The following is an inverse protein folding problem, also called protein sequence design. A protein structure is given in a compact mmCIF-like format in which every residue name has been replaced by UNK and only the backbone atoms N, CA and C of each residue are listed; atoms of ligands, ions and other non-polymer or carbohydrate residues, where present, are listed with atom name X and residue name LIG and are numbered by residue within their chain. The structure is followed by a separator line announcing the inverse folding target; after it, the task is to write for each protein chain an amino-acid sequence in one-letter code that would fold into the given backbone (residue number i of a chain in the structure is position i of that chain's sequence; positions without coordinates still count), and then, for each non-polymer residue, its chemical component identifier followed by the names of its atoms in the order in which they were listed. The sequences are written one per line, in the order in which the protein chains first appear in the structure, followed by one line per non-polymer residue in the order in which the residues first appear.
data_IF_846977129001
#
_entry.id   IF_846977129001
#
_cell.length_a   1.000
_cell.length_b   1.000
_cell.length_c   1.000
_cell.angle_alpha   90.00
_cell.angle_beta   90.00
_cell.angle_gamma   90.00
#
_symmetry.space_group_name_H-M   'P 1'
#
loop_
_entity.id
_entity.type
_entity.pdbx_description
1 polymer ?
#
# COMPACT_ATOMS: atom_id res chain seq x y z
N UNK A 1 12.51 -6.20 -33.19
CA UNK A 1 11.21 -6.76 -32.81
C UNK A 1 10.69 -6.22 -31.47
N UNK A 2 9.82 -5.78 -31.23
CA UNK A 2 9.27 -4.87 -29.75
C UNK A 2 7.94 -6.64 -29.88
N UNK A 3 8.42 -7.30 -28.51
CA UNK A 3 7.21 -8.64 -27.89
C UNK A 3 6.23 -8.00 -27.78
N UNK A 4 4.87 -8.78 -28.42
CA UNK A 4 3.96 -8.36 -28.82
C UNK A 4 2.95 -8.59 -26.83
N UNK A 5 4.43 -9.34 -25.98
CA UNK A 5 3.62 -9.77 -24.72
C UNK A 5 4.94 -10.04 -23.38
N UNK A 6 4.91 -9.26 -23.15
CA UNK A 6 6.30 -9.17 -21.51
C UNK A 6 5.64 -9.73 -20.52
N UNK A 7 6.28 -11.21 -19.41
CA UNK A 7 5.63 -11.07 -18.17
C UNK A 7 6.89 -12.22 -17.60
N UNK A 8 7.06 -11.81 -16.30
CA UNK A 8 8.10 -12.53 -15.70
C UNK A 8 7.38 -13.38 -14.29
N UNK A 9 7.82 -14.41 -14.47
CA UNK A 9 7.15 -15.46 -13.47
C UNK A 9 8.42 -16.24 -12.63
N UNK A 10 8.33 -15.80 -10.95
CA UNK A 10 9.17 -16.35 -10.34
C UNK A 10 8.34 -17.67 -9.03
N UNK A 11 9.25 -18.72 -9.02
CA UNK A 11 8.35 -19.27 -7.78
C UNK A 11 9.17 -19.72 -6.95
N UNK A 12 8.90 -19.37 -5.42
CA UNK A 12 9.94 -19.53 -3.86
C UNK A 12 9.61 -20.92 -3.62
N UNK A 13 10.15 -22.36 -3.65
CA UNK A 13 9.71 -23.62 -3.34
C UNK A 13 9.35 -23.48 -2.01
N UNK A 14 10.31 -22.78 -0.95
CA UNK A 14 9.94 -22.94 0.24
C UNK A 14 8.58 -22.03 1.34
N UNK A 15 8.33 -21.26 0.16
CA UNK A 15 6.85 -20.59 1.15
C UNK A 15 5.81 -21.00 -0.12
N UNK A 16 6.13 -21.58 -1.57
CA UNK A 16 4.95 -21.99 -2.33
C UNK A 16 4.54 -20.60 -3.35
N UNK A 17 4.95 -19.31 -2.94
CA UNK A 17 4.43 -18.34 -3.54
C UNK A 17 5.02 -18.19 -4.90
N UNK A 18 4.10 -17.96 -5.93
CA UNK A 18 4.26 -17.55 -7.57
C UNK A 18 4.00 -16.29 -7.38
N UNK A 19 5.21 -15.32 -7.96
CA UNK A 19 5.06 -13.78 -8.59
C UNK A 19 5.45 -13.97 -9.32
N UNK A 20 4.13 -12.83 -10.14
CA UNK A 20 3.81 -12.91 -11.40
C UNK A 20 3.95 -11.35 -11.88
N UNK A 21 4.75 -11.24 -13.19
CA UNK A 21 4.65 -9.66 -12.96
C UNK A 21 3.80 -10.04 -14.62
N UNK A 22 3.04 -9.15 -14.82
CA UNK A 22 2.07 -8.83 -15.65
C UNK A 22 1.70 -7.42 -16.08
N UNK A 23 0.81 -7.49 -17.38
CA UNK A 23 0.13 -5.81 -17.67
C UNK A 23 -1.12 -5.59 -17.34
N UNK A 24 -2.10 -7.00 -16.96
CA UNK A 24 -3.21 -7.30 -16.55
C UNK A 24 -3.64 -7.80 -15.18
N UNK A 25 -4.28 -7.54 -14.21
CA UNK A 25 -4.91 -8.40 -13.50
C UNK A 25 -5.20 -9.97 -13.87
N UNK A 26 -6.14 -9.67 -15.02
CA UNK A 26 -6.51 -10.89 -15.55
C UNK A 26 -5.39 -11.81 -16.11
N UNK A 27 -4.02 -11.52 -16.93
CA UNK A 27 -2.89 -12.18 -17.21
C UNK A 27 -2.14 -12.80 -15.74
N UNK A 28 -2.05 -11.87 -14.90
CA UNK A 28 -1.77 -12.41 -13.72
C UNK A 28 -2.23 -13.80 -12.68
N UNK A 29 -3.46 -13.26 -13.29
CA UNK A 29 -4.74 -14.23 -12.47
C UNK A 29 -4.05 -15.66 -13.31
N UNK A 30 -4.03 -15.78 -14.53
CA UNK A 30 -4.35 -16.93 -16.01
C UNK A 30 -2.73 -17.58 -15.94
N UNK A 31 -1.76 -16.40 -15.84
CA UNK A 31 -0.15 -17.35 -15.68
C UNK A 31 -0.02 -17.69 -14.24
N UNK A 32 -0.45 -17.12 -13.30
CA UNK A 32 -0.49 -17.98 -11.92
C UNK A 32 -1.06 -19.41 -12.05
N UNK A 33 -2.24 -19.31 -12.65
CA UNK A 33 -3.27 -20.60 -12.63
C UNK A 33 -2.06 -21.55 -13.93
N UNK A 34 -1.77 -21.25 -15.21
CA UNK A 34 -0.98 -21.92 -15.71
C UNK A 34 0.31 -22.60 -15.62
N UNK A 35 0.82 -21.86 -14.01
CA UNK A 35 1.75 -22.13 -13.53
C UNK A 35 1.97 -23.28 -12.47
N UNK A 36 0.84 -22.70 -11.67
CA UNK A 36 0.38 -24.04 -10.56
C UNK A 36 -0.28 -25.18 -11.27
N UNK A 37 -0.31 -25.02 -12.38
CA UNK A 37 -1.36 -26.60 -13.44
C UNK A 37 0.03 -26.85 -14.39
N UNK A 38 0.87 -26.33 -15.13
CA UNK A 38 1.75 -27.17 -15.89
C UNK A 38 3.17 -27.34 -15.02
N UNK A 39 3.46 -26.13 -14.26
CA UNK A 39 4.75 -26.54 -13.78
C UNK A 39 4.84 -27.22 -12.52
N UNK A 40 3.73 -26.78 -11.65
CA UNK A 40 3.61 -27.31 -9.95
C UNK A 40 2.89 -28.67 -10.33
N UNK A 41 2.32 -29.02 -10.99
CA UNK A 41 1.09 -30.21 -10.65
C UNK A 41 0.13 -29.65 -9.85
N UNK A 42 -0.11 -28.43 -9.40
CA UNK A 42 -1.15 -27.87 -8.61
C UNK A 42 -2.64 -28.16 -9.29
N UNK A 43 -3.70 -28.30 -8.87
CA UNK A 43 -4.84 -28.10 -9.81
C UNK A 43 -5.70 -26.39 -8.44
N UNK A 44 -5.76 -25.47 -9.10
CA UNK A 44 -6.09 -24.55 -8.25
C UNK A 44 -7.60 -24.50 -8.91
N UNK A 45 -8.64 -25.03 -8.12
CA UNK A 45 -10.37 -24.83 -8.32
C UNK A 45 -10.37 -23.47 -8.83
N UNK A 46 -11.09 -23.11 -10.18
CA UNK A 46 -11.45 -22.28 -10.44
C UNK A 46 -12.23 -20.99 -9.67
N UNK A 47 -13.07 -22.21 -8.48
CA UNK A 47 -13.58 -20.90 -7.21
C UNK A 47 -12.57 -20.26 -6.45
N UNK A 48 -11.21 -20.81 -6.36
CA UNK A 48 -10.25 -20.34 -5.31
C UNK A 48 -9.83 -19.27 -5.89
N UNK A 49 -10.03 -18.37 -5.09
CA UNK A 49 -9.31 -16.62 -5.08
C UNK A 49 -7.74 -16.90 -5.12
N UNK A 50 -6.96 -16.80 -5.58
CA UNK A 50 -5.79 -16.67 -5.79
C UNK A 50 -5.67 -15.33 -4.63
N UNK A 51 -4.45 -15.26 -3.66
CA UNK A 51 -4.04 -14.43 -3.20
C UNK A 51 -3.24 -13.24 -3.52
N UNK A 52 -4.66 -12.39 -3.70
CA UNK A 52 -4.24 -10.51 -4.03
C UNK A 52 -2.97 -10.13 -3.12
N UNK A 53 -2.30 -9.01 -3.42
CA UNK A 53 -1.60 -8.15 -2.45
C UNK A 53 -2.92 -7.36 -2.02
N UNK A 54 -3.19 -7.56 -0.72
CA UNK A 54 -4.27 -6.86 0.14
C UNK A 54 -3.42 -5.45 0.71
N UNK A 55 -3.67 -4.03 0.01
CA UNK A 55 -3.07 -3.06 1.22
C UNK A 55 -4.54 -2.43 2.18
N UNK A 56 -4.11 -2.54 3.84
CA UNK A 56 -5.23 -1.53 4.45
C UNK A 56 -4.20 -0.52 4.36
N UNK A 57 -5.32 0.36 4.58
CA UNK A 57 -4.79 2.05 4.97
C UNK A 57 -5.41 2.68 6.35
N UNK A 58 -6.52 1.72 7.04
CA UNK A 58 -6.89 2.06 8.18
C UNK A 58 -6.12 3.12 9.15
N UNK A 59 -4.88 2.44 9.46
CA UNK A 59 -4.16 3.16 10.20
C UNK A 59 -3.61 4.54 9.71
N UNK A 60 -3.81 5.02 8.98
CA UNK A 60 -3.34 6.36 8.41
C UNK A 60 -4.85 7.38 8.86
N UNK A 61 -5.88 6.79 9.40
CA UNK A 61 -6.84 7.87 9.60
C UNK A 61 -6.26 8.04 11.01
N UNK A 62 -4.97 7.60 12.01
CA UNK A 62 -4.33 8.60 12.92
C UNK A 62 -3.23 9.10 12.36
N UNK A 63 -2.55 9.76 13.16
CA UNK A 63 -1.21 9.98 13.33
C UNK A 63 -0.14 9.06 13.01
N UNK A 64 0.46 8.42 12.59
CA UNK A 64 1.69 7.39 12.01
C UNK A 64 2.83 7.60 12.65
N UNK A 65 3.76 7.21 13.26
CA UNK A 65 5.07 7.84 13.07
C UNK A 65 6.04 7.18 12.13
N UNK A 66 5.68 6.10 11.46
CA UNK A 66 6.04 5.26 10.62
C UNK A 66 7.81 4.53 10.82
N UNK A 67 7.65 3.60 11.79
CA UNK A 67 8.98 3.43 12.46
C UNK A 67 9.91 3.07 11.04
N UNK A 68 11.36 2.67 11.32
CA UNK A 68 11.94 2.79 10.64
C UNK A 68 13.34 2.25 11.34
N UNK A 69 13.63 0.93 10.11
CA UNK A 69 15.79 0.56 10.84
C UNK A 69 16.36 1.75 10.12
N UNK A 70 17.58 2.09 11.00
CA UNK A 70 18.33 3.15 11.21
C UNK A 70 19.66 2.56 9.25
N UNK A 71 19.52 1.00 9.57
CA UNK A 71 20.51 0.52 8.74
C UNK A 71 20.26 0.68 7.03
N UNK A 72 18.83 1.00 7.14
CA UNK A 72 18.04 1.17 5.72
C UNK A 72 18.38 3.05 5.71
N UNK A 73 19.26 3.99 6.72
CA UNK A 73 19.50 5.20 6.45
C UNK A 73 18.16 6.06 5.46
N UNK A 74 17.30 5.71 6.08
CA UNK A 74 15.82 6.47 6.04
C UNK A 74 16.02 7.63 7.29
N UNK A 75 16.01 8.88 6.54
CA UNK A 75 15.86 9.67 7.57
C UNK A 75 14.43 10.49 7.81
N UNK A 76 13.81 9.99 7.05
CA UNK A 76 12.04 9.86 7.75
C UNK A 76 11.26 10.21 6.47
N UNK A 77 9.40 9.86 7.21
CA UNK A 77 8.93 9.04 5.75
C UNK A 77 7.53 10.31 6.57
N UNK A 78 6.68 10.81 5.09
CA UNK A 78 6.04 11.67 5.04
C UNK A 78 4.73 11.45 4.36
N UNK A 79 3.61 11.61 5.01
CA UNK A 79 2.10 11.11 4.06
C UNK A 79 1.99 12.47 3.23
N UNK A 80 2.29 12.33 1.89
CA UNK A 80 2.04 13.66 1.01
C UNK A 80 0.31 13.84 0.49
N UNK A 81 -0.20 12.64 0.36
CA UNK A 81 -1.78 12.65 -0.22
C UNK A 81 -2.99 11.69 0.66
N UNK A 82 -3.90 11.95 1.04
CA UNK A 82 -4.42 11.25 1.53
C UNK A 82 -5.91 11.38 1.03
N UNK A 83 -6.81 10.52 0.43
CA UNK A 83 -8.35 10.02 -0.51
C UNK A 83 -8.81 9.32 0.31
N UNK A 84 -9.43 9.98 0.95
CA UNK A 84 -10.85 9.76 1.77
C UNK A 84 -12.15 9.49 1.45
N UNK A 85 -12.81 8.47 1.40
CA UNK A 85 -14.04 8.00 0.94
C UNK A 85 -15.40 7.80 2.33
N UNK A 86 -16.50 8.98 2.55
CA UNK A 86 -17.73 8.47 3.28
C UNK A 86 -18.61 7.34 2.81
N UNK A 87 -18.50 6.35 4.22
CA UNK A 87 -19.28 5.06 3.40
C UNK A 87 -20.73 5.50 3.74
N UNK A 88 -21.46 6.34 3.89
CA UNK A 88 -22.20 6.65 4.21
C UNK A 88 -22.73 7.45 3.11
N UNK A 89 -21.92 8.14 1.99
CA UNK A 89 -21.81 8.63 0.89
C UNK A 89 -20.76 8.17 -0.40
N UNK A 90 -20.56 6.52 -0.63
CA UNK A 90 -19.44 6.15 -1.45
C UNK A 90 -19.20 6.47 -2.81
N UNK A 91 -19.88 7.66 -3.19
CA UNK A 91 -19.94 8.42 -4.70
C UNK A 91 -18.94 9.55 -4.39
N UNK A 92 -19.27 9.95 -3.23
CA UNK A 92 -17.75 11.27 -2.70
C UNK A 92 -16.63 10.49 -2.04
N UNK A 93 -15.67 11.84 -2.50
CA UNK A 93 -14.23 11.65 -1.99
C UNK A 93 -13.53 12.52 -1.66
N UNK A 94 -12.86 12.99 -0.68
CA UNK A 94 -12.31 14.23 -0.32
C UNK A 94 -10.62 13.93 -0.65
N UNK A 95 -9.80 14.25 -1.00
CA UNK A 95 -8.25 14.02 -1.31
C UNK A 95 -7.57 15.76 -0.67
N UNK A 96 -7.04 14.96 0.34
CA UNK A 96 -6.02 15.98 1.07
C UNK A 96 -4.60 15.76 0.26
N UNK A 97 -4.25 17.28 0.10
CA UNK A 97 -2.69 16.97 -0.54
C UNK A 97 -1.62 18.07 0.65
N UNK A 98 -0.51 17.38 0.62
CA UNK A 98 0.48 18.05 1.55
C UNK A 98 1.24 18.56 0.49
N UNK A 99 1.51 20.21 0.30
CA UNK A 99 2.47 20.32 -1.00
C UNK A 99 4.18 20.45 -0.04
N UNK A 100 5.22 20.40 -0.53
CA UNK A 100 6.22 20.88 -0.10
C UNK A 100 6.51 22.32 0.52
N UNK A 101 7.14 22.27 1.50
CA UNK A 101 7.53 23.17 2.34
C UNK A 101 5.69 23.75 3.49
N UNK A 102 4.42 23.15 3.60
CA UNK A 102 3.54 22.67 4.23
C UNK A 102 3.94 23.18 5.72
N UNK A 103 3.48 24.08 6.69
CA UNK A 103 3.59 24.30 8.10
C UNK A 103 3.17 22.92 8.57
N UNK A 104 2.01 22.14 8.67
CA UNK A 104 1.36 21.39 8.47
C UNK A 104 1.13 20.10 7.70
N UNK A 105 1.22 19.10 9.16
CA UNK A 105 0.70 17.65 8.39
C UNK A 105 -0.69 17.39 8.09
N UNK A 106 -0.76 16.12 7.48
CA UNK A 106 -1.88 16.27 6.34
C UNK A 106 -3.17 15.82 7.62
N UNK A 107 -2.53 15.23 8.43
CA UNK A 107 -3.50 14.80 10.23
C UNK A 107 -3.80 16.47 10.24
N UNK A 108 -3.13 17.00 10.86
CA UNK A 108 -3.56 18.51 10.86
C UNK A 108 -4.69 19.62 9.95
N UNK A 109 -4.30 18.71 9.10
CA UNK A 109 -5.25 19.33 7.49
C UNK A 109 -6.14 19.01 7.41
N UNK A 110 -6.50 17.59 7.92
CA UNK A 110 -7.65 16.91 7.99
C UNK A 110 -8.57 17.46 8.72
N UNK A 111 -8.10 17.70 10.45
CA UNK A 111 -8.32 18.31 11.19
C UNK A 111 -9.14 19.54 11.17
N UNK A 112 -8.31 20.00 10.47
CA UNK A 112 -8.59 21.97 10.61
C UNK A 112 -9.85 22.18 9.44
N UNK A 113 -9.94 21.06 8.65
CA UNK A 113 -10.42 21.79 7.03
C UNK A 113 -11.95 21.02 6.56
N UNK A 114 -11.87 19.92 7.58
CA UNK A 114 -13.16 18.84 7.41
C UNK A 114 -13.45 18.29 8.46
N UNK A 115 -12.87 18.92 9.87
CA UNK A 115 -13.71 18.46 11.60
C UNK A 115 -13.24 16.97 11.97
N UNK A 116 -12.49 16.07 10.77
CA UNK A 116 -11.54 14.50 11.22
C UNK A 116 -10.68 14.56 12.23
N UNK A 117 -10.91 14.29 13.42
CA UNK A 117 -10.44 13.93 14.94
C UNK A 117 -9.28 12.59 14.42
N UNK A 118 -8.65 13.14 13.80
CA UNK A 118 -7.65 11.40 13.86
C UNK A 118 -7.00 11.34 14.29
N UNK A 119 -6.72 12.45 15.43
CA UNK A 119 -6.20 11.93 16.61
C UNK A 119 -6.71 11.46 17.77
N UNK A 120 -7.97 12.06 18.53
CA UNK A 120 -8.16 10.90 19.60
C UNK A 120 -9.48 10.42 19.38
N UNK A 121 -9.63 9.38 18.09
CA UNK A 121 -10.22 8.36 17.58
C UNK A 121 -11.69 8.51 17.00
N UNK A 122 -11.43 9.16 15.69
CA UNK A 122 -12.39 8.90 14.67
C UNK A 122 -13.94 8.96 15.01
N UNK A 123 -14.03 9.93 15.69
CA UNK A 123 -15.17 10.57 15.64
C UNK A 123 -15.64 12.11 15.17
N UNK A 124 -15.86 12.11 14.12
CA UNK A 124 -16.52 13.77 13.81
C UNK A 124 -17.06 14.08 14.75
N UNK A 125 -17.17 15.33 15.45
CA UNK A 125 -18.29 15.94 16.29
C UNK A 125 -18.97 16.51 15.20
N UNK A 126 -19.57 16.43 14.12
CA UNK A 126 -20.59 16.37 13.90
C UNK A 126 -22.04 16.22 14.56
N UNK A 127 -22.39 17.80 14.98
CA UNK A 127 -23.25 17.52 15.81
C UNK A 127 -25.00 17.09 15.42
N UNK A 128 -25.59 15.89 16.10
CA UNK A 128 -26.60 15.00 16.18
C UNK A 128 -27.35 14.66 14.73
N UNK A 129 -26.59 13.32 14.48
CA UNK A 129 -27.26 12.05 13.52
C UNK A 129 -26.29 11.49 13.16
N UNK A 130 -25.20 11.64 12.74
CA UNK A 130 -24.29 10.58 12.01
C UNK A 130 -23.11 10.13 12.12
N UNK A 131 -22.37 9.22 12.62
CA UNK A 131 -20.95 9.37 12.75
C UNK A 131 -20.80 9.32 11.21
N UNK A 132 -20.02 10.07 10.34
CA UNK A 132 -19.17 9.54 9.23
C UNK A 132 -18.24 8.89 9.28
N UNK A 133 -18.27 7.63 8.72
CA UNK A 133 -17.53 6.53 8.72
C UNK A 133 -17.02 6.60 7.72
N UNK A 134 -15.44 7.78 7.60
CA UNK A 134 -14.46 7.56 6.96
C UNK A 134 -13.38 6.32 6.63
N UNK A 135 -13.16 6.02 5.44
CA UNK A 135 -12.16 4.95 5.17
C UNK A 135 -11.24 5.72 4.16
N UNK A 136 -9.64 5.40 4.44
CA UNK A 136 -8.54 5.67 3.22
C UNK A 136 -8.60 4.90 2.33
N UNK A 137 -9.09 5.32 1.25
CA UNK A 137 -8.91 4.60 -0.17
C UNK A 137 -7.60 4.70 -1.22
N UNK A 138 -6.66 6.04 -1.14
CA UNK A 138 -5.91 5.88 -1.58
C UNK A 138 -4.67 6.85 -1.02
N UNK A 139 -3.48 6.70 -0.80
CA UNK A 139 -2.37 7.29 0.10
C UNK A 139 -1.33 7.35 -0.56
N UNK A 140 -0.39 8.64 -0.81
CA UNK A 140 0.23 9.18 -1.39
C UNK A 140 2.04 9.17 -0.20
N UNK A 141 3.09 8.24 0.14
CA UNK A 141 3.99 8.25 1.24
C UNK A 141 5.12 8.66 0.57
N UNK A 142 6.04 9.36 1.21
CA UNK A 142 7.40 9.93 0.77
C UNK A 142 8.27 9.45 1.65
N UNK A 143 9.27 8.81 1.04
CA UNK A 143 10.38 7.76 2.28
C UNK A 143 11.39 8.83 1.84
N UNK A 144 12.34 9.60 2.93
CA UNK A 144 13.90 10.55 2.34
C UNK A 144 14.65 10.04 2.76
N UNK A 145 15.99 9.37 2.18
CA UNK A 145 17.07 8.90 2.90
C UNK A 145 18.11 10.28 3.09
N UNK A 146 18.97 9.25 3.76
CA UNK A 146 19.79 10.80 4.40
C UNK A 146 21.20 10.59 3.21
N UNK A 147 21.53 11.86 2.81
CA UNK A 147 22.20 12.38 2.04
C UNK A 147 23.50 10.54 1.88
N UNK A 148 23.91 10.29 0.42
CA UNK A 148 25.23 9.34 0.26
C UNK A 148 26.26 9.82 0.88
N UNK A 149 27.55 8.91 0.93
CA UNK A 149 28.85 9.70 1.36
C UNK A 149 29.40 10.81 0.40
N UNK A 150 28.72 11.17 -0.65
CA UNK A 150 28.91 12.41 -1.90
C UNK A 150 28.31 13.49 -1.52
N UNK A 151 27.29 13.49 -0.31
CA UNK A 151 27.01 14.99 0.09
C UNK A 151 25.79 15.71 -0.20
N UNK A 152 25.21 15.22 -1.42
CA UNK A 152 24.17 15.72 -1.57
C UNK A 152 22.39 15.50 -1.10
N UNK A 153 21.74 16.22 -2.23
CA UNK A 153 20.32 15.68 -1.52
C UNK A 153 19.54 14.32 -1.68
N UNK A 154 19.64 14.17 -0.54
CA UNK A 154 18.80 12.55 0.22
C UNK A 154 17.60 12.10 -0.71
N UNK A 155 17.76 10.97 -1.59
CA UNK A 155 17.01 10.52 -2.47
C UNK A 155 16.12 10.74 -1.80
N UNK A 156 15.04 10.32 -2.53
CA UNK A 156 13.60 10.29 -2.19
C UNK A 156 12.58 9.11 -2.45
N UNK A 157 11.75 8.08 -1.80
CA UNK A 157 11.11 6.95 -2.60
C UNK A 157 9.78 7.45 -2.72
N UNK A 158 8.86 7.63 -3.44
CA UNK A 158 7.34 8.22 -3.67
C UNK A 158 6.32 6.89 -3.66
N UNK A 159 5.88 6.00 -2.42
CA UNK A 159 4.80 5.22 -2.67
C UNK A 159 3.64 5.73 -2.90
N UNK A 160 2.61 5.46 -4.05
CA UNK A 160 1.84 5.60 -4.17
C UNK A 160 0.56 4.49 -3.76
N UNK A 161 0.07 4.03 -3.00
CA UNK A 161 -1.01 2.77 -2.13
C UNK A 161 -2.56 2.94 -2.78
N UNK A 162 -3.25 2.10 -3.10
CA UNK A 162 -4.54 2.65 -3.84
C UNK A 162 -4.93 1.17 -3.03
N UNK A 163 -5.97 1.24 -2.10
CA UNK A 163 -7.10 -0.35 -1.59
C UNK A 163 -8.02 -0.56 -3.19
N UNK A 164 -8.01 -1.80 -3.04
CA UNK A 164 -7.75 -2.79 -2.16
C UNK A 164 -6.17 -3.15 -2.48
N UNK A 165 -6.15 -3.49 -3.98
CA UNK A 165 -4.66 -3.96 -4.61
C UNK A 165 -3.47 -2.87 -5.37
N UNK A 166 -3.90 -1.91 -5.28
CA UNK A 166 -3.12 -0.75 -6.05
C UNK A 166 -1.85 -0.89 -5.47
N UNK A 167 -0.66 -0.46 -6.12
CA UNK A 167 0.77 -0.14 -5.32
C UNK A 167 1.31 0.51 -6.21
N UNK A 168 1.81 1.69 -6.42
CA UNK A 168 3.33 1.66 -7.87
C UNK A 168 4.49 1.15 -7.68
N UNK A 169 4.73 0.09 -6.41
CA UNK A 169 5.89 -0.58 -6.04
C UNK A 169 6.63 -1.26 -7.68
N UNK A 170 5.12 -1.92 -8.61
CA UNK A 170 6.00 -2.25 -9.35
C UNK A 170 6.90 -1.61 -10.89
N UNK A 171 6.84 -0.36 -11.11
CA UNK A 171 7.08 0.48 -11.39
C UNK A 171 8.60 1.16 -11.14
N UNK A 172 8.80 0.79 -10.00
CA UNK A 172 10.34 0.70 -9.25
C UNK A 172 11.48 0.07 -9.34
N UNK A 173 12.81 0.92 -9.34
CA UNK A 173 13.60 -0.31 -8.99
C UNK A 173 13.59 -1.49 -8.18
N UNK A 174 14.59 -2.19 -8.67
CA UNK A 174 14.42 -3.45 -7.20
C UNK A 174 14.92 -3.70 -6.19
N UNK A 175 16.02 -2.21 -5.91
CA UNK A 175 16.20 -2.15 -4.37
C UNK A 175 14.97 -1.29 -3.75
N UNK A 176 14.36 -0.28 -4.94
CA UNK A 176 13.45 0.77 -4.02
C UNK A 176 12.27 -0.21 -3.46
N UNK A 177 11.75 -1.37 -4.57
CA UNK A 177 10.95 -2.57 -4.58
C UNK A 177 11.28 -3.08 -2.87
N UNK A 178 12.33 -3.65 -2.73
CA UNK A 178 12.55 -3.85 -1.72
C UNK A 178 12.57 -3.59 -0.01
N UNK A 179 13.04 -2.37 0.12
CA UNK A 179 12.64 -1.21 0.79
C UNK A 179 11.53 -0.88 1.18
N UNK A 180 10.57 -0.85 0.02
CA UNK A 180 9.26 0.15 -0.19
C UNK A 180 8.40 -1.42 0.23
N UNK A 181 8.54 -2.72 -0.48
CA UNK A 181 7.48 -3.89 0.55
C UNK A 181 8.49 -4.17 2.25
N UNK A 182 9.65 -4.02 2.36
CA UNK A 182 9.95 -4.21 3.86
C UNK A 182 8.70 -3.24 4.86
N UNK A 183 9.01 -1.85 4.11
CA UNK A 183 8.33 -0.84 5.01
C UNK A 183 6.95 -1.06 4.94
N UNK A 184 6.13 -1.45 4.06
CA UNK A 184 4.23 -1.61 3.64
C UNK A 184 4.22 -2.46 4.83
N UNK A 185 4.57 -3.16 5.05
CA UNK A 185 4.57 -4.77 5.41
C UNK A 185 4.95 -4.60 6.90
N UNK A 186 6.15 -3.84 7.55
CA UNK A 186 6.03 -2.90 8.60
C UNK A 186 5.20 -2.18 9.42
N UNK A 187 4.33 -1.36 8.57
CA UNK A 187 3.60 -0.71 8.65
C UNK A 187 1.84 -0.80 8.94
N UNK A 188 1.42 -2.15 8.88
CA UNK A 188 0.85 -3.29 8.25
C UNK A 188 0.05 -2.71 7.06
N UNK A 189 0.21 -1.67 5.84
CA UNK A 189 -0.06 -1.35 5.10
C UNK A 189 -0.03 -2.22 4.08
N UNK A 190 0.49 -3.37 4.21
CA UNK A 190 0.53 -4.49 3.69
C UNK A 190 0.30 -5.55 4.22
N UNK A 191 -0.96 -6.17 3.65
CA UNK A 191 -1.55 -7.81 4.77
C UNK A 191 -0.38 -8.79 4.25
N UNK A 192 0.13 -9.57 5.00
CA UNK A 192 0.90 -10.57 4.90
C UNK A 192 0.12 -11.54 4.04
N UNK A 193 0.59 -12.23 3.32
CA UNK A 193 -0.34 -13.22 2.19
C UNK A 193 -0.13 -14.69 3.18
N UNK A 194 -0.01 -14.34 4.17
CA UNK A 194 0.06 -15.59 5.47
C UNK A 194 -1.29 -15.65 6.46
N UNK A 195 -1.96 -14.46 6.76
CA UNK A 195 -3.14 -14.23 7.70
C UNK A 195 -4.50 -15.09 7.34
N UNK A 196 -4.40 -16.25 6.41
CA UNK A 196 -5.18 -17.42 6.79
C UNK A 196 -4.54 -18.33 7.61
N UNK A 197 -4.78 -18.16 8.71
CA UNK A 197 -4.68 -18.61 9.87
C UNK A 197 -5.86 -19.57 10.07
N UNK A 198 -5.77 -21.02 9.20
CA UNK A 198 -6.90 -22.29 8.88
C UNK A 198 -6.73 -22.63 10.33
N UNK A 199 -7.12 -21.85 11.65
CA UNK A 199 -7.36 -22.89 12.33
C UNK A 199 -8.62 -24.16 12.36
N UNK A 200 -7.85 -24.71 11.69
CA UNK A 200 -8.93 -26.14 11.77
C UNK A 200 -8.09 -27.02 12.48
N UNK A 201 -9.20 -26.86 13.84
CA UNK A 201 -9.40 -28.47 14.66
C UNK A 201 -10.17 -29.32 14.21
#
# INVERSE_FOLDING_TARGET
MKPVFEAALTYEAATGVIEVVAKTREDRIDLTRYMARDLLGITLDEEQSLPLREYDLGMLLRPFDFPTDPADGIAGVTVKELRLMDLGDAKERITLESMSGADRTIWQMAEHRIGLDIGGGARVLGGIGDVAEWVVTRARLTIKFHPGPDGGRGKSLSLTVTMPHGCNLKDMTPQERLIGEKYLRLWGILKDDNDEGDVLE
#
